data_IF_687733906857
#
_entry.id   IF_687733906857
#
_cell.length_a   1.000
_cell.length_b   1.000
_cell.length_c   1.000
_cell.angle_alpha   90.00
_cell.angle_beta   90.00
_cell.angle_gamma   90.00
#
_symmetry.space_group_name_H-M   'P 1'
#
loop_
_entity.id
_entity.type
_entity.pdbx_description
1 polymer ?
#
# COMPACT_ATOMS: atom_id res chain seq x y z
N UNK A 1 -15.52 -16.24 -17.40
CA UNK A 1 -14.23 -16.66 -17.60
C UNK A 1 -13.79 -17.12 -16.05
N UNK A 2 -13.63 -17.81 -15.19
CA UNK A 2 -12.84 -18.05 -14.04
C UNK A 2 -11.24 -17.46 -13.72
N UNK A 3 -10.10 -16.52 -13.98
CA UNK A 3 -9.02 -16.83 -13.99
C UNK A 3 -8.90 -16.98 -12.46
N UNK A 4 -8.80 -18.16 -12.49
CA UNK A 4 -8.31 -18.87 -11.12
C UNK A 4 -6.73 -18.40 -10.76
N UNK A 5 -6.46 -17.58 -9.85
CA UNK A 5 -4.72 -16.94 -9.96
C UNK A 5 -3.96 -18.27 -9.67
N UNK A 6 -3.23 -18.23 -10.17
CA UNK A 6 -2.13 -19.72 -9.60
C UNK A 6 -1.49 -19.44 -8.44
N UNK A 7 -1.70 -19.92 -7.25
CA UNK A 7 -0.84 -19.43 -6.35
C UNK A 7 0.71 -19.77 -5.84
N UNK A 8 1.93 -19.54 -6.98
CA UNK A 8 2.79 -19.79 -6.49
C UNK A 8 3.41 -19.11 -5.34
N UNK A 9 3.45 -20.28 -4.12
CA UNK A 9 3.83 -20.02 -2.85
C UNK A 9 5.61 -19.32 -2.29
N UNK A 10 6.27 -19.81 -3.55
CA UNK A 10 7.79 -19.41 -3.11
C UNK A 10 7.82 -17.67 -3.70
N UNK A 11 7.06 -16.79 -3.39
CA UNK A 11 7.56 -15.83 -3.74
C UNK A 11 6.66 -14.41 -2.45
N UNK A 12 6.06 -15.26 -1.75
CA UNK A 12 5.82 -14.88 -0.78
C UNK A 12 7.05 -13.97 0.11
N UNK A 13 7.88 -14.89 0.69
CA UNK A 13 8.75 -14.48 1.57
C UNK A 13 9.73 -13.27 0.30
N UNK A 14 10.12 -13.28 -0.65
CA UNK A 14 10.73 -12.26 -1.36
C UNK A 14 9.98 -10.79 -1.50
N UNK A 15 8.42 -11.13 -1.93
CA UNK A 15 7.72 -10.15 -1.36
C UNK A 15 7.82 -9.09 -0.14
N UNK A 16 7.65 -10.10 0.62
CA UNK A 16 7.77 -9.49 2.44
C UNK A 16 9.02 -9.17 2.05
N UNK A 17 10.23 -9.50 2.17
CA UNK A 17 11.40 -9.44 2.12
C UNK A 17 11.76 -7.22 1.85
N UNK A 18 10.84 -7.44 0.07
CA UNK A 18 11.11 -6.43 -0.53
C UNK A 18 9.74 -5.05 -0.11
N UNK A 19 9.09 -5.45 0.23
CA UNK A 19 8.15 -4.41 1.17
C UNK A 19 8.85 -4.10 2.59
N UNK A 20 9.54 -4.80 3.61
CA UNK A 20 10.24 -4.40 4.50
C UNK A 20 11.22 -3.73 3.67
N UNK A 21 12.13 -3.50 3.07
CA UNK A 21 13.59 -2.36 2.33
C UNK A 21 12.30 -1.72 2.07
N UNK A 22 11.70 -1.55 0.81
CA UNK A 22 10.72 -0.30 1.04
C UNK A 22 10.10 0.60 1.46
N UNK A 23 9.55 -0.15 3.27
CA UNK A 23 9.22 1.13 4.11
C UNK A 23 10.78 1.37 4.88
N UNK A 24 11.31 0.66 5.32
CA UNK A 24 12.67 1.15 5.80
C UNK A 24 13.00 2.22 4.88
N UNK A 25 13.60 1.80 3.70
CA UNK A 25 14.03 2.97 2.41
C UNK A 25 13.61 4.28 2.70
N UNK A 26 12.28 4.40 2.31
CA UNK A 26 11.35 5.88 1.88
C UNK A 26 10.90 5.79 3.48
N UNK A 27 11.37 5.15 4.93
CA UNK A 27 10.59 5.63 6.46
C UNK A 27 8.97 6.03 5.98
N UNK A 28 8.35 4.65 5.39
CA UNK A 28 6.40 4.73 5.66
C UNK A 28 6.49 5.08 7.05
N UNK A 29 7.04 4.24 8.09
CA UNK A 29 6.60 4.92 9.62
C UNK A 29 6.19 6.14 9.78
N UNK A 30 7.30 6.87 9.24
CA UNK A 30 7.65 8.31 9.58
C UNK A 30 6.01 9.42 9.24
N UNK A 31 6.48 8.76 7.27
CA UNK A 31 5.26 9.19 6.62
C UNK A 31 3.67 8.97 7.17
N UNK A 32 3.39 7.95 7.30
CA UNK A 32 2.39 7.79 8.24
C UNK A 32 1.74 8.93 9.31
N UNK A 33 2.59 8.86 10.03
CA UNK A 33 2.89 9.63 11.41
C UNK A 33 2.39 11.10 11.56
N UNK A 34 3.57 11.37 10.16
CA UNK A 34 2.95 13.03 9.59
C UNK A 34 1.69 12.86 9.04
N UNK A 35 0.94 12.28 8.48
CA UNK A 35 -0.05 12.24 7.82
C UNK A 35 -1.59 11.85 8.67
N UNK A 36 -0.96 11.72 10.11
CA UNK A 36 -2.33 11.42 11.02
C UNK A 36 -2.63 10.45 11.62
N UNK A 37 -1.57 9.42 10.88
CA UNK A 37 -2.11 7.54 11.06
C UNK A 37 -1.13 7.06 12.08
N UNK A 38 -2.06 7.36 13.48
CA UNK A 38 -1.77 7.19 14.50
C UNK A 38 -2.41 5.60 15.22
N UNK A 39 -1.60 4.99 15.98
CA UNK A 39 -2.04 3.67 16.78
C UNK A 39 -3.32 4.31 17.26
N UNK A 40 -4.27 3.59 17.14
CA UNK A 40 -5.51 3.76 18.35
C UNK A 40 -5.72 3.01 19.50
N UNK A 41 -5.34 1.28 18.93
CA UNK A 41 -5.55 0.30 19.90
C UNK A 41 -4.52 -1.02 19.69
N UNK A 42 -3.48 -1.43 20.33
CA UNK A 42 -3.01 -2.97 20.47
C UNK A 42 -2.00 -3.27 19.56
N UNK A 43 -2.19 -2.95 18.03
CA UNK A 43 -1.35 -2.83 16.87
C UNK A 43 -0.83 -1.56 16.22
N UNK A 44 0.40 -1.53 16.08
CA UNK A 44 1.09 -0.83 15.32
C UNK A 44 0.41 -0.25 13.98
N UNK A 45 0.09 0.69 13.76
CA UNK A 45 -0.27 1.40 11.95
C UNK A 45 0.54 0.98 11.14
N UNK A 46 1.64 0.70 10.63
CA UNK A 46 2.48 0.29 9.91
C UNK A 46 2.69 -1.12 9.86
N UNK A 47 2.21 -2.12 11.08
CA UNK A 47 2.29 -3.22 10.46
C UNK A 47 0.58 -3.56 9.93
N UNK A 48 -0.09 -2.77 10.17
CA UNK A 48 -1.49 -2.97 8.91
C UNK A 48 -1.68 -2.72 8.01
N UNK A 49 -0.20 -1.26 7.42
CA UNK A 49 0.21 -1.12 6.24
C UNK A 49 0.78 -1.67 5.87
N UNK A 50 1.83 -2.70 6.20
CA UNK A 50 2.69 -3.03 5.84
C UNK A 50 1.88 -4.59 5.14
N UNK A 51 0.79 -4.92 5.95
CA UNK A 51 -0.22 -6.22 6.21
C UNK A 51 -1.14 -5.94 4.40
N UNK A 52 -1.29 -4.74 4.59
CA UNK A 52 -2.29 -4.46 3.04
C UNK A 52 -1.48 -4.30 1.96
N UNK A 53 0.07 -3.54 2.14
CA UNK A 53 1.17 -3.97 0.86
C UNK A 53 1.06 -5.54 0.58
N UNK A 54 1.23 -6.14 1.23
CA UNK A 54 1.51 -7.73 1.14
C UNK A 54 0.74 -8.43 0.77
N UNK A 55 -1.11 -8.01 0.56
CA UNK A 55 -2.02 -8.28 0.35
C UNK A 55 -1.84 -7.94 -1.60
N UNK A 56 -1.98 -6.80 -1.32
CA UNK A 56 -1.58 -6.20 -3.06
C UNK A 56 -0.50 -6.97 -3.85
N UNK A 57 0.55 -7.16 -3.19
CA UNK A 57 1.71 -7.24 -4.21
C UNK A 57 1.85 -9.07 -4.24
N UNK A 58 1.06 -9.72 -3.49
CA UNK A 58 0.74 -11.11 -3.64
C UNK A 58 -0.13 -11.49 -3.83
N UNK A 59 -1.37 -10.55 -4.57
CA UNK A 59 -2.08 -10.66 -5.11
C UNK A 59 -3.63 -11.76 -4.52
N UNK A 60 -3.34 -11.63 -3.05
CA UNK A 60 -4.29 -12.49 -2.51
C UNK A 60 -5.38 -11.69 -1.72
N UNK A 61 -6.43 -11.88 -1.35
CA UNK A 61 -7.09 -11.39 -0.47
C UNK A 61 -7.15 -11.65 1.11
N UNK A 62 -7.73 -10.97 1.62
CA UNK A 62 -7.60 -11.02 3.43
C UNK A 62 -8.29 -12.28 3.67
N UNK A 63 -9.73 -12.49 3.08
CA UNK A 63 -10.41 -13.82 2.64
C UNK A 63 -9.47 -14.86 2.89
N UNK A 64 -8.92 -15.12 1.56
CA UNK A 64 -8.21 -16.16 1.67
C UNK A 64 -7.00 -16.52 2.40
N UNK A 65 -6.04 -15.42 2.93
CA UNK A 65 -5.31 -15.35 3.57
C UNK A 65 -5.83 -16.22 5.36
N UNK A 66 -7.14 -15.63 5.71
CA UNK A 66 -7.47 -16.33 6.96
C UNK A 66 -8.17 -17.52 6.74
N UNK A 67 -8.80 -18.25 5.52
CA UNK A 67 -9.19 -19.85 5.16
C UNK A 67 -7.42 -20.33 5.08
N UNK A 68 -6.49 -19.74 4.70
CA UNK A 68 -5.30 -20.30 4.40
C UNK A 68 -4.44 -20.77 5.53
N UNK A 69 -4.25 -19.78 6.41
CA UNK A 69 -3.73 -19.39 7.46
C UNK A 69 -2.46 -18.96 7.40
N UNK A 70 -2.18 -18.60 5.91
CA UNK A 70 -0.51 -18.57 5.47
C UNK A 70 -1.28 -16.42 5.75
N UNK A 71 0.14 -15.95 5.97
CA UNK A 71 -0.21 -14.74 6.05
C UNK A 71 -0.73 -13.89 6.81
N UNK A 72 -1.36 -15.00 8.42
CA UNK A 72 -2.47 -14.13 8.74
C UNK A 72 -1.82 -13.07 9.88
N UNK A 73 -2.13 -11.64 10.22
CA UNK A 73 -1.39 -11.03 10.85
C UNK A 73 -1.94 -11.91 12.62
N UNK A 74 -1.19 -10.63 13.29
CA UNK A 74 -2.26 -10.65 14.35
C UNK A 74 -3.15 -10.27 15.15
N UNK A 75 -3.71 -9.91 14.11
CA UNK A 75 -4.86 -8.65 14.39
C UNK A 75 -5.76 -9.28 13.39
N UNK A 76 -7.46 -9.16 14.01
CA UNK A 76 -8.27 -8.99 13.34
C UNK A 76 -8.92 -8.41 12.19
N UNK A 77 -9.31 -8.75 11.25
CA UNK A 77 -10.08 -7.97 9.86
C UNK A 77 -10.56 -6.69 9.95
N UNK A 78 -11.03 -6.39 11.21
CA UNK A 78 -11.93 -5.29 11.59
C UNK A 78 -10.89 -4.15 12.24
N UNK A 79 -9.70 -4.82 12.42
CA UNK A 79 -8.48 -4.02 12.56
C UNK A 79 -8.46 -3.01 10.97
N UNK A 80 -8.08 -3.85 10.00
CA UNK A 80 -7.93 -3.27 8.62
C UNK A 80 -8.99 -2.46 8.43
N UNK A 81 -10.29 -2.97 8.65
CA UNK A 81 -11.29 -1.73 7.52
C UNK A 81 -11.57 -0.42 8.59
N UNK A 82 -11.64 -0.87 10.10
CA UNK A 82 -11.50 0.44 10.82
C UNK A 82 -9.83 1.08 10.57
N UNK A 83 -8.97 1.20 10.34
CA UNK A 83 -7.82 1.77 9.31
C UNK A 83 -7.84 2.70 8.29
N UNK A 84 -8.95 0.99 7.73
CA UNK A 84 -9.18 1.82 6.28
C UNK A 84 -10.54 3.02 6.00
N UNK A 85 -11.20 2.97 7.19
CA UNK A 85 -11.93 4.06 7.46
C UNK A 85 -11.27 5.17 8.30
N UNK A 86 -10.37 5.65 8.71
CA UNK A 86 -10.06 6.41 9.84
C UNK A 86 -10.17 7.67 8.74
N UNK A 87 -10.64 8.29 8.93
CA UNK A 87 -11.00 9.92 8.18
C UNK A 87 -9.84 10.99 8.58
N UNK A 88 -8.99 10.57 10.10
CA UNK A 88 -8.29 11.79 10.29
C UNK A 88 -6.83 11.37 9.56
N UNK A 89 -6.73 10.25 8.66
CA UNK A 89 -5.66 10.13 8.03
C UNK A 89 -5.46 11.19 6.39
N UNK A 90 -4.27 11.71 6.86
CA UNK A 90 -3.62 12.64 5.57
C UNK A 90 -3.37 12.06 4.35
N UNK A 91 -4.61 11.41 3.88
CA UNK A 91 -3.63 10.03 2.36
C UNK A 91 -3.06 11.54 1.46
N UNK A 92 -3.29 12.51 1.39
CA UNK A 92 -2.50 13.06 0.33
C UNK A 92 -1.66 13.47 0.79
N UNK A 93 -1.53 14.00 2.49
CA UNK A 93 -0.44 14.20 2.58
C UNK A 93 0.55 13.14 2.41
N UNK A 94 0.27 11.79 2.47
CA UNK A 94 0.75 10.76 2.77
C UNK A 94 1.64 10.47 1.63
N UNK A 95 0.88 11.10 0.33
CA UNK A 95 1.47 10.44 -1.32
C UNK A 95 2.23 11.88 -1.36
N UNK A 96 1.76 12.80 -1.50
CA UNK A 96 3.00 13.67 -1.26
C UNK A 96 4.27 13.44 -0.78
N UNK A 97 4.54 13.13 0.13
CA UNK A 97 5.54 12.71 1.15
C UNK A 97 6.26 11.81 0.93
N UNK A 98 5.60 10.24 0.43
CA UNK A 98 6.50 9.13 -0.10
C UNK A 98 6.44 9.74 -1.42
N UNK A 99 5.92 10.77 -2.31
CA UNK A 99 6.22 10.42 -3.76
C UNK A 99 7.86 11.67 -3.82
N UNK A 100 7.98 12.28 -2.66
CA UNK A 100 8.71 13.13 -2.57
C UNK A 100 10.23 12.51 -2.39
N UNK A 101 10.27 11.29 -1.43
CA UNK A 101 11.37 10.93 -0.75
C UNK A 101 11.77 9.75 -1.77
N UNK A 102 10.83 9.31 -2.63
CA UNK A 102 10.99 8.32 -3.74
C UNK A 102 11.87 9.20 -5.16
N UNK A 103 10.92 10.53 -5.59
CA UNK A 103 11.87 10.94 -5.85
C UNK A 103 13.20 11.75 -6.34
N UNK A 104 13.65 12.23 -4.68
CA UNK A 104 14.54 12.61 -4.51
C UNK A 104 15.93 11.45 -4.00
N UNK A 105 15.11 10.40 -3.36
CA UNK A 105 16.47 9.31 -2.72
C UNK A 105 16.83 8.02 -3.80
N UNK A 106 15.59 7.93 -5.20
CA UNK A 106 15.41 6.92 -5.78
C UNK A 106 15.41 7.28 -7.30
N UNK A 107 14.95 8.24 -8.02
CA UNK A 107 14.47 8.79 -9.12
C UNK A 107 16.10 9.58 -9.51
N UNK A 108 16.29 11.04 -9.24
CA UNK A 108 17.19 11.87 -9.54
C UNK A 108 18.31 11.56 -9.55
N UNK A 109 18.79 10.57 -8.89
CA UNK A 109 20.12 9.81 -9.20
C UNK A 109 20.50 9.38 -10.42
N UNK A 110 19.15 8.93 -10.76
CA UNK A 110 19.22 7.93 -12.30
C UNK A 110 18.98 9.05 -13.16
N UNK A 111 19.04 10.34 -13.29
CA UNK A 111 18.59 11.16 -13.90
C UNK A 111 19.86 12.31 -14.86
N UNK A 112 19.64 13.18 -15.28
CA UNK A 112 20.85 13.73 -15.99
C UNK A 112 20.62 14.75 -15.08
N UNK A 113 21.85 16.09 -15.14
CA UNK A 113 21.77 17.01 -14.87
C UNK A 113 20.61 18.15 -15.66
N UNK A 114 20.64 17.98 -17.04
CA UNK A 114 20.67 18.72 -17.68
C UNK A 114 19.02 18.56 -18.85
N UNK A 115 18.62 17.47 -17.67
CA UNK A 115 16.81 17.42 -18.04
C UNK A 115 16.01 18.55 -17.40
N UNK A 116 15.00 19.14 -18.39
CA UNK A 116 14.27 19.75 -18.15
C UNK A 116 12.88 19.03 -17.62
N UNK A 117 12.54 19.63 -16.64
CA UNK A 117 11.41 19.39 -15.34
C UNK A 117 9.83 20.02 -16.16
N UNK A 118 9.12 18.90 -16.25
CA UNK A 118 7.93 18.75 -17.00
C UNK A 118 6.63 18.67 -16.12
N UNK A 119 5.45 19.76 -16.30
CA UNK A 119 4.18 19.54 -15.40
C UNK A 119 3.41 18.25 -16.45
N UNK A 120 3.41 17.28 -16.15
CA UNK A 120 2.20 16.24 -16.66
C UNK A 120 0.72 16.04 -15.76
N UNK A 121 -0.50 16.10 -16.95
CA UNK A 121 -1.57 16.40 -15.99
C UNK A 121 -1.79 14.61 -16.74
N UNK A 122 -2.83 13.83 -16.06
CA UNK A 122 -3.38 12.98 -16.57
C UNK A 122 -4.90 12.39 -15.34
N UNK A 123 -5.58 12.16 -16.47
CA UNK A 123 -7.12 12.43 -16.24
C UNK A 123 -7.29 10.89 -16.25
N UNK A 124 -6.95 9.63 -16.43
CA UNK A 124 -6.81 8.47 -16.32
C UNK A 124 -7.84 7.86 -15.03
N UNK A 125 -8.82 7.45 -15.56
CA UNK A 125 -10.41 6.41 -14.92
C UNK A 125 -9.57 5.39 -14.08
N UNK A 126 -10.01 5.70 -12.76
CA UNK A 126 -9.67 4.09 -12.16
C UNK A 126 -10.50 3.63 -12.49
N UNK A 127 -10.99 2.11 -12.49
CA UNK A 127 -12.20 1.00 -12.54
C UNK A 127 -12.55 1.12 -11.33
N UNK A 128 -13.77 1.06 -11.13
CA UNK A 128 -14.53 0.91 -9.98
C UNK A 128 -15.27 -0.65 -9.69
N UNK A 129 -14.59 -1.68 -10.04
CA UNK A 129 -14.66 -3.45 -10.29
C UNK A 129 -16.17 -3.67 -9.52
N UNK A 130 -16.35 -2.95 -8.39
CA UNK A 130 -17.54 -2.90 -7.73
C UNK A 130 -18.46 -2.28 -7.29
N UNK A 131 -18.56 -1.25 -7.75
CA UNK A 131 -19.70 0.06 -7.43
C UNK A 131 -20.66 -0.80 -8.23
N UNK A 132 -22.32 -0.67 -7.59
CA UNK A 132 -23.36 -1.11 -8.17
C UNK A 132 -23.17 -0.18 -9.43
N UNK A 133 -24.05 -0.57 -9.93
CA UNK A 133 -24.38 -0.35 -11.88
C UNK A 133 -25.13 1.27 -11.33
N UNK A 134 -24.21 2.15 -11.82
CA UNK A 134 -25.18 3.63 -11.71
C UNK A 134 -25.71 3.74 -13.03
N UNK A 135 -27.62 3.25 -12.84
CA UNK A 135 -28.18 3.48 -14.11
C UNK A 135 -28.66 4.55 -14.08
N UNK A 136 -28.10 5.56 -15.26
CA UNK A 136 -28.94 6.87 -15.17
C UNK A 136 -30.30 6.91 -16.01
#
# INVERSE_FOLDING_TARGET
MNKSITQATQNDKQISKSIKRFFTRFHISSALKTANAYKRKDTPVTEIFQYMFLLIFSNRSMYMSLLTGKNTPDFAKDIVYRFMKMVQINWMRFTTILASRIINNAILSLDSEDRANVLIIDDSMFERNRSKKVIL
#
